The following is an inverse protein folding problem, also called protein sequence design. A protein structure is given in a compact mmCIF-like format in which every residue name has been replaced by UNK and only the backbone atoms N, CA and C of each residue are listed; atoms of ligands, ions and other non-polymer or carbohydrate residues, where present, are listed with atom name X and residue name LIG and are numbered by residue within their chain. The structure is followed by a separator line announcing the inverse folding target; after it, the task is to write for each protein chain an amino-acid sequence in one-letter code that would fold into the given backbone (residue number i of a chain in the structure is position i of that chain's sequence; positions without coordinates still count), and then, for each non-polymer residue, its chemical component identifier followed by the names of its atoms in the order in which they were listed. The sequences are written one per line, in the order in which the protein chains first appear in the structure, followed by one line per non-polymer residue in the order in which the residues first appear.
data_IF_322740468000
#
_entry.id   IF_322740468000
#
_cell.length_a   1.000
_cell.length_b   1.000
_cell.length_c   1.000
_cell.angle_alpha   90.00
_cell.angle_beta   90.00
_cell.angle_gamma   90.00
#
_symmetry.space_group_name_H-M   'P 1'
#
loop_
_entity.id
_entity.type
_entity.pdbx_description
1 polymer ?
#
# COMPACT_ATOMS: atom_id res chain seq x y z
N UNK A 1 -7.44 41.00 -6.60
CA UNK A 1 -8.12 39.62 -5.90
C UNK A 1 -8.12 38.65 -6.47
N UNK A 2 -7.07 37.70 -5.94
CA UNK A 2 -7.07 36.06 -6.90
C UNK A 2 -9.17 35.61 -6.93
N UNK A 3 -9.94 35.29 -8.20
CA UNK A 3 -11.37 35.13 -8.16
C UNK A 3 -11.05 33.70 -7.42
N UNK A 4 -10.16 32.68 -7.44
CA UNK A 4 -10.37 31.86 -6.03
C UNK A 4 -8.89 31.59 -5.08
N UNK A 5 -9.08 31.32 -3.98
CA UNK A 5 -7.96 31.30 -3.25
C UNK A 5 -6.82 30.37 -3.82
N UNK A 6 -5.36 30.61 -3.76
CA UNK A 6 -4.50 29.76 -3.94
C UNK A 6 -4.75 28.76 -3.23
N UNK A 7 -4.00 27.43 -3.92
CA UNK A 7 -4.11 26.18 -3.41
C UNK A 7 -2.30 26.13 -3.02
N UNK A 8 -2.40 25.71 -1.53
CA UNK A 8 -0.88 25.43 -1.71
C UNK A 8 -0.90 23.19 -1.18
N UNK A 9 0.12 22.43 -2.06
CA UNK A 9 0.16 21.51 -1.81
C UNK A 9 1.23 21.31 -0.93
N UNK A 10 1.59 20.48 0.04
CA UNK A 10 2.99 20.28 1.23
C UNK A 10 2.26 18.60 0.56
N UNK A 11 3.87 17.99 0.40
CA UNK A 11 4.28 16.56 0.32
C UNK A 11 4.44 16.15 1.47
N UNK A 12 4.34 15.59 1.84
CA UNK A 12 5.10 15.00 3.40
C UNK A 12 5.64 13.45 3.12
N UNK A 13 7.33 13.88 3.32
CA UNK A 13 7.12 12.39 3.07
C UNK A 13 7.56 11.38 3.95
N UNK A 14 8.12 10.07 3.77
CA UNK A 14 7.81 8.83 4.50
C UNK A 14 8.85 9.35 5.84
N UNK A 15 8.23 9.14 7.09
CA UNK A 15 9.36 9.55 8.45
C UNK A 15 10.30 8.33 8.24
N UNK A 16 11.35 8.37 8.66
CA UNK A 16 12.31 7.61 8.96
C UNK A 16 12.51 6.69 10.31
N UNK A 17 12.61 5.47 10.78
CA UNK A 17 12.39 5.39 12.04
C UNK A 17 13.60 5.78 12.91
N UNK A 18 13.05 6.37 14.05
CA UNK A 18 13.39 7.14 15.45
C UNK A 18 13.53 9.12 15.29
N UNK A 19 13.20 9.18 13.78
CA UNK A 19 12.85 10.47 13.24
C UNK A 19 11.62 11.25 14.12
N UNK A 20 11.23 12.43 14.18
CA UNK A 20 10.60 13.11 14.80
C UNK A 20 9.10 13.43 13.57
N UNK A 21 7.99 13.09 13.65
CA UNK A 21 7.23 13.96 13.04
C UNK A 21 7.31 14.87 12.25
N UNK A 22 7.39 15.43 11.07
CA UNK A 22 7.41 17.03 10.09
C UNK A 22 6.40 17.73 11.31
N UNK A 23 6.54 19.05 11.45
CA UNK A 23 5.93 20.48 12.35
C UNK A 23 5.01 20.61 11.04
N UNK A 24 4.14 19.99 10.31
CA UNK A 24 3.04 20.10 9.30
C UNK A 24 2.42 20.56 10.07
N UNK A 25 1.52 20.06 11.37
CA UNK A 25 0.33 20.85 11.37
C UNK A 25 0.30 22.38 12.24
N UNK A 26 1.33 22.72 12.53
CA UNK A 26 1.90 24.06 12.70
C UNK A 26 1.76 25.50 11.43
N UNK A 27 2.41 24.60 10.61
CA UNK A 27 2.67 25.18 9.51
C UNK A 27 0.97 25.45 8.48
N UNK A 28 0.08 23.79 8.35
CA UNK A 28 -1.09 24.18 7.84
C UNK A 28 -2.10 25.33 8.57
N UNK A 29 -1.64 25.51 9.54
CA UNK A 29 -2.42 25.98 10.60
C UNK A 29 -2.44 27.93 10.21
N UNK A 30 -1.17 28.45 10.20
CA UNK A 30 -0.80 29.51 9.72
C UNK A 30 -1.37 29.49 8.30
N UNK A 31 -0.73 28.51 7.43
CA UNK A 31 -1.08 29.43 6.10
C UNK A 31 -3.06 28.96 5.93
N UNK A 32 -3.36 28.51 6.79
CA UNK A 32 -4.89 28.04 6.05
C UNK A 32 -5.81 29.58 7.33
N UNK A 33 -5.24 29.41 8.16
CA UNK A 33 -6.07 30.32 9.41
C UNK A 33 -5.75 32.18 8.90
N UNK A 34 -4.07 32.32 9.22
CA UNK A 34 -4.09 33.34 8.93
C UNK A 34 -3.99 34.17 7.32
N UNK A 35 -3.77 32.75 6.83
CA UNK A 35 -3.06 33.59 5.57
C UNK A 35 -4.48 33.32 4.22
N UNK A 36 -5.58 32.46 4.67
CA UNK A 36 -6.76 32.29 4.31
C UNK A 36 -6.86 31.22 2.75
N UNK A 37 -5.32 30.49 2.89
CA UNK A 37 -5.36 29.61 2.10
C UNK A 37 -6.03 28.24 2.21
N UNK A 38 -6.24 27.76 0.95
CA UNK A 38 -6.18 26.15 0.81
C UNK A 38 -5.05 25.11 0.63
N UNK A 39 -4.87 24.44 1.60
CA UNK A 39 -3.82 23.74 2.16
C UNK A 39 -4.50 22.37 1.46
N UNK A 40 -3.44 21.02 0.90
CA UNK A 40 -3.79 20.17 0.74
C UNK A 40 -2.50 19.49 1.08
N UNK A 41 -2.23 18.54 2.19
CA UNK A 41 -1.26 17.86 2.87
C UNK A 41 -1.37 16.46 2.47
N UNK A 42 -0.82 16.38 1.46
CA UNK A 42 -0.11 15.13 0.84
C UNK A 42 0.85 13.99 1.80
N UNK A 43 0.39 12.92 2.08
CA UNK A 43 1.12 12.11 2.84
C UNK A 43 0.67 10.80 3.64
N UNK A 44 1.28 9.80 3.04
CA UNK A 44 0.96 8.64 3.99
C UNK A 44 0.19 8.81 5.49
N UNK A 45 -0.22 7.92 6.15
CA UNK A 45 -0.80 7.73 7.61
C UNK A 45 0.60 7.75 8.15
N UNK A 46 1.50 7.15 7.71
CA UNK A 46 2.97 6.73 8.59
C UNK A 46 3.90 7.70 8.42
N UNK A 47 3.45 8.97 7.62
CA UNK A 47 3.97 10.21 7.55
C UNK A 47 3.69 11.32 8.36
N UNK A 48 2.05 11.92 8.68
CA UNK A 48 1.26 12.35 9.04
C UNK A 48 1.68 12.39 11.04
N UNK A 49 1.66 13.41 11.18
CA UNK A 49 1.19 13.34 12.71
C UNK A 49 -0.01 13.25 12.92
N UNK A 50 -0.52 12.28 13.85
CA UNK A 50 -2.10 12.16 14.47
C UNK A 50 -2.59 13.39 15.08
N UNK A 51 -2.02 14.69 15.31
CA UNK A 51 -2.73 15.85 15.69
C UNK A 51 -3.21 16.63 14.46
N UNK A 52 -2.32 16.09 13.35
CA UNK A 52 -3.00 17.26 12.04
C UNK A 52 -4.57 16.68 11.81
N UNK A 53 -5.13 15.65 12.12
CA UNK A 53 -6.44 14.74 12.19
C UNK A 53 -7.49 14.48 13.20
N UNK A 54 -7.08 15.38 14.10
CA UNK A 54 -7.89 15.23 15.92
C UNK A 54 -8.82 16.74 15.96
N UNK A 55 -8.51 17.13 15.20
CA UNK A 55 -9.14 18.65 15.23
C UNK A 55 -10.78 19.11 14.16
N UNK A 56 -10.68 18.27 13.51
CA UNK A 56 -12.52 17.96 12.56
C UNK A 56 -11.92 19.17 11.70
N UNK A 57 -10.92 20.08 11.53
CA UNK A 57 -11.25 21.44 10.72
C UNK A 57 -10.68 20.81 9.09
N UNK A 58 -10.04 20.08 8.96
CA UNK A 58 -9.60 19.21 7.59
C UNK A 58 -10.90 18.63 7.10
N UNK A 59 -10.87 18.07 5.82
CA UNK A 59 -11.19 17.11 4.68
C UNK A 59 -10.61 16.30 4.82
N UNK A 60 -10.47 14.68 5.49
CA UNK A 60 -9.63 13.80 4.93
C UNK A 60 -10.29 13.32 3.56
N UNK A 61 -9.45 12.89 2.75
CA UNK A 61 -9.26 12.24 1.30
C UNK A 61 -8.87 10.99 1.84
N UNK A 62 -9.47 9.75 2.18
CA UNK A 62 -8.26 8.83 1.79
C UNK A 62 -8.20 7.92 -0.05
N UNK A 63 -7.17 8.17 0.12
CA UNK A 63 -6.50 7.42 -1.52
C UNK A 63 -6.34 5.71 -1.50
N UNK A 64 -7.39 4.94 -1.60
CA UNK A 64 -7.22 3.57 -1.15
C UNK A 64 -6.79 2.70 -2.87
N UNK A 65 -6.36 1.20 -2.92
CA UNK A 65 -6.01 0.90 -3.94
C UNK A 65 -7.84 0.72 -4.66
N UNK A 66 -7.49 0.82 -5.89
CA UNK A 66 -8.49 0.58 -6.73
C UNK A 66 -8.71 -0.91 -6.79
N UNK A 67 -10.30 -0.94 -6.84
CA UNK A 67 -10.80 -2.67 -7.22
C UNK A 67 -10.50 -3.29 -8.32
N UNK A 68 -10.41 -4.38 -9.10
CA UNK A 68 -10.27 -4.18 -10.02
C UNK A 68 -10.49 -4.70 -11.08
N UNK A 69 -12.23 -4.61 -10.86
CA UNK A 69 -13.13 -3.96 -12.00
C UNK A 69 -12.83 -2.18 -11.98
N UNK A 70 -12.16 -1.76 -11.12
CA UNK A 70 -11.62 -0.03 -11.65
C UNK A 70 -10.45 -0.25 -12.12
N UNK A 71 -9.79 -1.15 -12.27
CA UNK A 71 -7.87 -1.09 -12.74
C UNK A 71 -8.17 -1.83 -13.95
N UNK A 72 -9.42 -2.78 -14.38
CA UNK A 72 -9.57 -3.67 -15.78
C UNK A 72 -10.50 -2.52 -16.56
N UNK A 73 -11.28 -1.31 -16.27
CA UNK A 73 -11.95 -0.42 -17.10
C UNK A 73 -11.04 0.67 -17.52
N UNK A 74 -10.08 1.28 -16.79
CA UNK A 74 -8.94 1.93 -17.02
C UNK A 74 -9.04 1.95 -18.51
N UNK A 75 -9.16 2.68 -20.08
CA UNK A 75 -8.77 2.88 -21.21
C UNK A 75 -7.00 2.29 -21.47
N UNK A 76 -6.49 2.63 -20.58
CA UNK A 76 -4.86 2.67 -20.67
C UNK A 76 -4.39 1.11 -20.44
N UNK A 77 -5.19 0.50 -19.50
CA UNK A 77 -5.06 -0.70 -19.49
C UNK A 77 -5.46 -1.80 -20.23
N UNK A 78 -6.06 -1.30 -21.17
CA UNK A 78 -7.21 -2.45 -22.07
C UNK A 78 -6.19 -3.69 -22.53
N UNK A 79 -4.90 -2.94 -23.16
CA UNK A 79 -4.41 -3.61 -23.99
C UNK A 79 -3.37 -4.74 -23.44
N UNK A 80 -3.11 -4.18 -21.99
CA UNK A 80 -2.09 -5.09 -21.21
C UNK A 80 -3.13 -6.05 -19.92
N UNK A 81 -4.17 -6.20 -20.01
CA UNK A 81 -4.98 -6.79 -19.19
C UNK A 81 -5.47 -7.66 -20.20
N UNK A 82 -5.70 -7.60 -21.59
CA UNK A 82 -6.04 -8.26 -22.80
C UNK A 82 -4.55 -9.92 -22.93
N UNK A 83 -3.58 -9.23 -23.12
CA UNK A 83 -2.29 -9.90 -23.31
C UNK A 83 -2.15 -10.14 -22.06
N UNK A 84 -2.31 -9.94 -20.73
CA UNK A 84 -2.48 -11.00 -19.25
C UNK A 84 -3.33 -11.81 -19.50
N UNK A 85 -4.30 -11.45 -20.37
CA UNK A 85 -5.66 -12.68 -20.24
C UNK A 85 -5.35 -14.01 -21.10
N UNK A 86 -4.57 -13.28 -22.16
CA UNK A 86 -4.32 -14.51 -23.23
C UNK A 86 -2.95 -15.43 -22.46
N UNK A 87 -2.02 -15.01 -22.14
CA UNK A 87 -1.11 -15.68 -21.30
C UNK A 87 -1.62 -16.09 -19.88
N UNK A 88 -2.82 -16.01 -19.23
CA UNK A 88 -3.41 -16.63 -18.23
C UNK A 88 -2.72 -16.51 -16.62
N UNK A 89 -1.93 -14.98 -16.62
CA UNK A 89 -1.11 -13.92 -16.23
C UNK A 89 -2.03 -13.16 -14.77
N UNK A 90 -3.56 -12.72 -15.44
CA UNK A 90 -4.14 -11.81 -14.67
C UNK A 90 -4.44 -11.84 -13.31
N UNK A 91 -4.69 -12.89 -12.90
CA UNK A 91 -4.95 -13.55 -11.81
C UNK A 91 -3.30 -13.49 -11.01
N UNK A 92 -2.43 -14.09 -11.41
CA UNK A 92 -1.19 -13.53 -10.67
C UNK A 92 -0.92 -12.48 -9.95
N UNK A 93 -1.40 -11.29 -11.30
CA UNK A 93 -0.70 -10.06 -11.52
C UNK A 93 -1.57 -10.01 -10.37
N UNK A 94 -3.14 -9.31 -10.56
CA UNK A 94 -3.81 -8.88 -9.61
C UNK A 94 -3.61 -9.13 -7.72
N UNK A 95 -3.23 -10.55 -8.03
CA UNK A 95 -3.21 -11.30 -6.27
C UNK A 95 -1.70 -10.16 -5.70
N UNK A 96 -0.66 -10.21 -6.43
CA UNK A 96 0.47 -9.83 -6.24
C UNK A 96 0.65 -8.51 -5.99
N UNK A 97 0.12 -7.46 -7.26
CA UNK A 97 0.27 -6.01 -7.40
C UNK A 97 -0.48 -5.39 -6.51
N UNK A 98 -2.26 -5.66 -6.52
CA UNK A 98 -3.78 -5.45 -5.66
C UNK A 98 -4.01 -4.13 -6.47
N UNK A 99 -4.77 -3.09 -6.15
CA UNK A 99 -5.20 -2.21 -7.20
C UNK A 99 -4.37 -1.06 -7.01
N UNK A 100 -2.79 -0.99 -7.53
CA UNK A 100 -2.20 0.08 -7.95
C UNK A 100 -2.08 0.67 -9.12
N UNK A 101 -2.78 1.51 -10.02
CA UNK A 101 -1.93 1.80 -11.69
C UNK A 101 -0.60 1.68 -11.61
N UNK A 102 0.05 2.37 -10.75
CA UNK A 102 1.17 2.66 -10.78
C UNK A 102 2.42 1.21 -11.22
N UNK A 103 2.32 -0.08 -10.34
CA UNK A 103 2.56 -0.92 -10.93
C UNK A 103 2.43 -1.56 -12.01
N UNK A 104 0.73 -1.46 -12.65
CA UNK A 104 0.89 -1.79 -14.23
C UNK A 104 1.26 -1.35 -15.18
N UNK A 105 1.07 0.22 -15.06
CA UNK A 105 2.43 1.17 -15.97
C UNK A 105 3.25 0.39 -15.77
N UNK A 106 4.72 -0.47 -14.79
CA UNK A 106 5.90 -1.00 -14.57
C UNK A 106 5.26 -2.04 -15.41
N UNK A 107 4.81 -2.94 -14.89
CA UNK A 107 4.68 -3.95 -16.17
C UNK A 107 4.12 -4.25 -17.60
N UNK A 108 3.20 -3.15 -17.42
CA UNK A 108 3.05 -2.68 -19.25
C UNK A 108 4.54 -2.25 -19.56
N UNK A 109 5.08 -1.72 -19.52
CA UNK A 109 6.86 -0.78 -19.89
C UNK A 109 7.82 -1.96 -19.68
N UNK A 110 7.57 -3.11 -19.10
CA UNK A 110 8.37 -4.42 -18.83
C UNK A 110 8.23 -4.59 -20.14
N UNK A 111 7.16 -5.20 -20.67
CA UNK A 111 6.20 -6.29 -21.79
C UNK A 111 6.01 -5.65 -23.16
N UNK A 112 6.62 -4.26 -23.27
CA UNK A 112 5.34 -3.59 -24.66
C UNK A 112 6.75 -4.05 -25.84
N UNK A 113 7.94 -4.34 -25.40
CA UNK A 113 8.57 -4.74 -26.63
C UNK A 113 9.41 -6.11 -26.68
N UNK A 114 8.38 -7.23 -25.72
CA UNK A 114 8.62 -8.47 -25.60
C UNK A 114 8.29 -9.00 -26.40
N UNK A 115 8.74 -9.99 -27.14
CA UNK A 115 7.73 -11.04 -28.14
C UNK A 115 6.91 -12.11 -26.92
N UNK A 116 6.14 -12.59 -27.71
CA UNK A 116 5.05 -13.52 -26.92
C UNK A 116 5.32 -14.36 -25.78
N UNK A 117 6.40 -15.10 -26.55
CA UNK A 117 7.17 -16.22 -25.78
C UNK A 117 8.18 -16.22 -24.54
N UNK A 118 8.17 -14.33 -24.47
CA UNK A 118 9.14 -13.75 -23.45
C UNK A 118 7.87 -13.37 -22.32
N UNK A 119 7.25 -12.94 -22.79
CA UNK A 119 6.21 -12.15 -21.59
C UNK A 119 5.82 -13.04 -20.12
N UNK A 120 5.38 -14.38 -20.34
CA UNK A 120 5.31 -15.07 -19.19
C UNK A 120 6.40 -15.29 -18.15
N UNK A 121 7.81 -15.00 -18.68
CA UNK A 121 8.90 -15.26 -18.14
C UNK A 121 9.22 -14.02 -17.53
N UNK A 122 8.83 -12.94 -17.87
CA UNK A 122 9.15 -11.17 -17.70
C UNK A 122 7.95 -11.01 -16.64
N UNK A 123 6.64 -11.53 -16.76
CA UNK A 123 5.75 -10.97 -15.87
C UNK A 123 6.21 -11.70 -14.57
N UNK A 124 6.05 -13.32 -14.75
CA UNK A 124 6.60 -14.10 -13.58
C UNK A 124 7.92 -13.78 -12.70
N UNK A 125 8.96 -13.02 -13.50
CA UNK A 125 10.04 -12.52 -13.09
C UNK A 125 10.18 -11.19 -12.02
N UNK A 126 9.52 -10.51 -12.39
CA UNK A 126 8.43 -9.34 -12.01
C UNK A 126 7.71 -9.18 -10.64
N UNK A 127 7.04 -10.22 -10.73
CA UNK A 127 5.80 -10.96 -9.51
C UNK A 127 7.13 -11.33 -8.32
N UNK A 128 7.53 -12.13 -8.66
CA UNK A 128 9.14 -12.50 -7.69
C UNK A 128 9.58 -11.80 -7.08
N UNK A 129 10.05 -10.67 -8.13
CA UNK A 129 11.02 -9.67 -7.33
C UNK A 129 9.88 -8.71 -6.65
N UNK A 130 8.64 -8.23 -6.63
CA UNK A 130 8.15 -7.86 -5.78
C UNK A 130 7.48 -8.66 -4.26
N UNK A 131 7.38 -10.18 -4.94
CA UNK A 131 7.59 -11.29 -3.48
C UNK A 131 8.76 -10.83 -2.29
N UNK A 132 9.59 -11.38 -3.38
CA UNK A 132 10.86 -11.34 -2.34
C UNK A 132 11.36 -9.98 -1.46
N UNK A 133 10.92 -8.12 -2.51
CA UNK A 133 10.45 -7.26 -1.40
C UNK A 133 10.02 -7.22 -0.30
N UNK A 134 8.46 -8.02 -0.79
CA UNK A 134 7.74 -7.68 0.88
C UNK A 134 8.24 -8.51 1.41
N UNK A 135 8.33 -10.20 1.44
CA UNK A 135 9.35 -10.78 2.06
C UNK A 135 10.22 -10.48 2.98
N UNK A 136 11.31 -9.56 2.32
CA UNK A 136 12.51 -8.77 3.24
C UNK A 136 11.66 -7.51 4.27
N UNK A 137 10.33 -7.05 3.81
CA UNK A 137 9.84 -6.61 4.82
C UNK A 137 9.41 -6.75 5.89
N UNK A 138 8.65 -7.96 5.82
CA UNK A 138 8.10 -8.92 7.10
C UNK A 138 9.11 -9.58 7.64
N UNK A 139 10.36 -10.08 7.01
CA UNK A 139 11.49 -10.66 7.61
C UNK A 139 12.45 -9.10 8.61
N UNK A 140 12.46 -8.20 8.13
CA UNK A 140 12.95 -7.11 9.03
C UNK A 140 12.73 -6.56 10.03
N UNK A 141 10.79 -6.77 9.76
CA UNK A 141 10.20 -6.33 10.78
C UNK A 141 10.41 -6.41 12.52
N UNK A 142 10.02 -5.69 13.05
CA UNK A 142 10.67 -5.47 14.88
C UNK A 142 9.59 -6.56 15.55
N UNK A 143 9.94 -7.07 16.64
CA UNK A 143 9.35 -8.46 17.25
C UNK A 143 7.95 -8.31 17.39
N UNK A 144 7.28 -7.21 17.85
CA UNK A 144 6.36 -6.54 18.03
C UNK A 144 5.36 -7.16 16.43
N UNK A 145 6.20 -6.40 15.52
CA UNK A 145 5.38 -6.78 14.30
C UNK A 145 5.23 -8.31 13.82
N UNK A 146 6.06 -9.16 14.00
CA UNK A 146 6.33 -10.78 14.03
C UNK A 146 5.31 -11.10 14.91
N UNK A 147 5.32 -10.48 15.48
CA UNK A 147 4.12 -11.29 16.53
C UNK A 147 2.56 -10.96 15.92
N UNK A 148 2.25 -9.76 15.62
CA UNK A 148 1.19 -9.07 14.92
C UNK A 148 1.14 -10.12 13.44
N UNK A 149 2.33 -10.47 12.46
CA UNK A 149 1.95 -10.96 11.36
C UNK A 149 1.99 -12.90 11.79
N UNK A 150 2.63 -13.04 13.04
CA UNK A 150 1.83 -14.97 13.30
C UNK A 150 0.37 -14.65 13.88
N UNK A 151 -0.06 -13.41 14.25
CA UNK A 151 -1.73 -13.67 14.94
C UNK A 151 -2.25 -13.96 13.24
N UNK A 152 -2.10 -12.99 12.28
CA UNK A 152 -3.09 -13.16 11.00
C UNK A 152 -2.47 -14.17 10.48
N UNK A 153 -1.44 -15.30 10.56
CA UNK A 153 -1.16 -16.41 9.77
C UNK A 153 -2.04 -17.22 10.98
N UNK A 154 -2.13 -17.06 11.68
CA UNK A 154 -2.60 -18.42 12.93
C UNK A 154 -4.22 -18.35 12.34
N UNK A 155 -4.77 -17.02 12.04
CA UNK A 155 -6.60 -16.64 12.39
C UNK A 155 -6.68 -17.15 10.73
N UNK A 156 -5.75 -16.84 9.69
CA UNK A 156 -6.62 -16.86 8.27
C UNK A 156 -6.82 -15.81 7.84
N UNK A 157 -6.29 -14.39 8.33
CA UNK A 157 -7.19 -13.19 8.07
C UNK A 157 -6.98 -12.41 7.72
N UNK A 158 -7.54 -11.40 6.87
CA UNK A 158 -6.53 -10.00 6.20
C UNK A 158 -6.91 -8.92 6.93
N UNK A 159 -7.65 -9.07 7.45
CA UNK A 159 -7.44 -7.55 8.67
C UNK A 159 -8.34 -8.31 10.23
N UNK A 160 -7.50 -7.22 11.52
CA UNK A 160 -7.78 -7.53 12.14
C UNK A 160 -8.45 -6.22 13.29
N UNK A 161 -9.58 -6.38 13.84
CA UNK A 161 -9.21 -4.66 15.05
C UNK A 161 -8.76 -4.48 15.50
N UNK A 162 -8.40 -2.95 15.74
CA UNK A 162 -7.20 -2.16 16.51
C UNK A 162 -6.91 -3.30 17.85
N UNK A 163 -8.74 -3.14 18.60
CA UNK A 163 -9.02 -3.16 19.95
C UNK A 163 -8.58 -5.01 20.16
N UNK A 164 -8.63 -5.46 19.13
CA UNK A 164 -8.12 -7.15 19.34
C UNK A 164 -6.70 -7.24 19.72
N UNK A 165 -6.16 -6.09 18.66
CA UNK A 165 -4.63 -5.61 18.92
C UNK A 165 -4.19 -5.45 20.83
N UNK A 166 -4.73 -4.50 21.02
CA UNK A 166 -4.65 -3.77 22.28
C UNK A 166 -4.98 -4.53 23.29
N UNK A 167 -6.06 -5.61 23.05
CA UNK A 167 -6.35 -6.73 23.84
C UNK A 167 -5.22 -7.39 24.65
N UNK A 168 -4.48 -7.70 22.83
CA UNK A 168 -3.18 -8.65 23.22
C UNK A 168 -1.91 -8.31 23.98
N UNK A 169 -1.94 -6.89 24.04
CA UNK A 169 -0.84 -6.15 24.16
C UNK A 169 0.19 -5.51 23.14
N UNK A 170 -0.38 -5.85 21.47
CA UNK A 170 0.18 -5.69 20.29
C UNK A 170 -0.60 -4.12 19.87
N UNK A 171 0.32 -3.58 19.50
CA UNK A 171 -0.28 -2.37 18.87
C UNK A 171 0.62 -2.15 17.47
N UNK A 172 0.61 -1.02 16.60
CA UNK A 172 1.34 -0.99 15.39
C UNK A 172 2.59 0.05 15.78
N UNK A 173 2.91 -0.28 15.57
CA UNK A 173 4.36 0.71 15.48
C UNK A 173 4.79 1.31 14.16
N UNK A 174 4.70 3.18 14.67
CA UNK A 174 5.24 3.82 13.18
C UNK A 174 6.75 3.87 12.89
N UNK A 175 7.19 4.15 12.00
CA UNK A 175 6.40 3.98 10.67
C UNK A 175 6.18 2.39 10.57
N UNK A 176 5.34 1.87 10.13
CA UNK A 176 5.40 0.30 9.58
C UNK A 176 5.21 -0.21 8.17
N UNK A 177 6.10 -1.00 7.11
CA UNK A 177 5.85 -1.41 6.06
C UNK A 177 5.12 -2.45 6.05
N UNK A 178 4.83 -3.20 6.88
CA UNK A 178 4.12 -4.54 7.18
C UNK A 178 2.22 -4.28 7.05
N UNK A 179 2.04 -3.24 7.96
CA UNK A 179 0.75 -2.98 8.29
C UNK A 179 0.23 -1.72 8.16
N UNK A 180 -0.55 -1.32 7.87
CA UNK A 180 -1.36 0.01 7.94
C UNK A 180 -2.78 0.02 8.66
N UNK A 181 -3.38 0.82 9.11
CA UNK A 181 -4.18 0.92 9.74
C UNK A 181 -5.28 1.76 8.41
N UNK A 182 -6.60 1.63 8.39
CA UNK A 182 -7.63 1.71 7.35
C UNK A 182 -8.97 2.26 8.12
N UNK A 183 -9.55 3.10 8.30
CA UNK A 183 -10.63 3.70 8.48
C UNK A 183 -12.08 3.73 7.79
N UNK A 184 -12.79 2.30 8.17
CA UNK A 184 -13.33 2.07 7.01
C UNK A 184 -15.19 2.48 8.61
N UNK A 185 -15.83 1.07 8.42
CA UNK A 185 -16.61 1.01 9.48
C UNK A 185 -15.78 0.36 10.89
N UNK A 186 -14.42 0.90 11.27
CA UNK A 186 -13.63 0.98 12.39
C UNK A 186 -12.49 1.00 12.15
N UNK A 187 -11.83 1.00 13.19
CA UNK A 187 -10.27 1.40 12.80
C UNK A 187 -9.50 -0.14 12.46
N UNK A 188 -9.60 -0.62 11.21
CA UNK A 188 -8.73 -2.08 11.56
C UNK A 188 -7.48 -1.72 11.00
N UNK A 189 -6.68 -3.06 11.36
CA UNK A 189 -5.03 -3.21 10.53
C UNK A 189 -5.40 -4.29 9.60
N UNK A 190 -4.72 -4.05 8.72
CA UNK A 190 -4.79 -4.71 6.93
C UNK A 190 -3.08 -4.79 6.68
N UNK A 191 -2.92 -5.59 5.87
CA UNK A 191 -1.44 -5.35 5.33
C UNK A 191 -1.08 -4.54 4.21
N UNK A 192 0.07 -4.08 4.05
CA UNK A 192 0.00 -2.49 3.83
C UNK A 192 0.17 -2.42 2.41
N UNK A 193 0.53 -4.09 1.74
CA UNK A 193 0.61 -4.34 0.23
C UNK A 193 -0.25 -5.70 0.18
N UNK A 194 -1.01 -5.92 -1.45
CA UNK A 194 -1.40 -6.82 -1.53
C UNK A 194 0.20 -8.25 -1.45
N UNK A 195 0.64 -8.15 -1.80
CA UNK A 195 1.86 -8.36 -2.11
C UNK A 195 2.12 -9.12 -0.09
N UNK A 196 2.50 -8.12 0.53
CA UNK A 196 3.10 -8.58 2.34
C UNK A 196 1.57 -9.45 2.34
N UNK A 197 0.34 -8.75 1.98
CA UNK A 197 -0.83 -9.73 2.62
C UNK A 197 -0.67 -11.69 2.17
N UNK A 198 0.06 -11.55 0.81
CA UNK A 198 0.01 -12.85 0.15
C UNK A 198 1.13 -13.43 1.10
N UNK A 199 2.25 -12.53 1.22
CA UNK A 199 3.51 -13.56 2.11
C UNK A 199 2.97 -13.83 3.23
N UNK A 200 2.05 -13.25 4.15
CA UNK A 200 1.84 -13.61 5.41
C UNK A 200 0.73 -14.52 5.09
N UNK A 201 -0.10 -14.66 4.09
CA UNK A 201 -1.44 -15.66 4.75
C UNK A 201 -1.04 -16.75 4.06
N UNK A 202 0.26 -17.02 3.05
CA UNK A 202 0.79 -18.18 2.38
C UNK A 202 1.72 -18.77 2.83
N UNK A 203 2.36 -18.05 4.17
CA UNK A 203 3.30 -18.56 4.94
C UNK A 203 4.38 -18.51 4.22
N UNK A 204 5.17 -17.79 3.52
CA UNK A 204 5.75 -17.04 2.54
C UNK A 204 7.11 -17.25 3.24
N UNK A 205 8.32 -18.07 3.18
CA UNK A 205 9.43 -17.72 4.16
C UNK A 205 11.02 -18.29 3.58
N UNK A 206 10.64 -18.15 2.22
CA UNK A 206 11.93 -18.37 1.38
C UNK A 206 11.88 -18.22 -0.05
N UNK A 207 12.72 -17.75 -0.73
CA UNK A 207 12.76 -17.50 -1.91
C UNK A 207 12.05 -18.45 -3.03
N UNK A 208 12.44 -19.77 -2.62
CA UNK A 208 11.83 -20.59 -3.55
C UNK A 208 10.27 -20.70 -3.46
N UNK A 209 9.41 -20.38 -2.17
CA UNK A 209 8.19 -20.11 -1.78
C UNK A 209 7.43 -19.40 -3.00
N UNK A 210 8.66 -18.16 -3.00
CA UNK A 210 7.63 -17.30 -3.95
C UNK A 210 7.36 -17.60 -5.05
N UNK A 211 8.78 -18.58 -5.92
CA UNK A 211 8.50 -19.04 -7.29
C UNK A 211 7.45 -19.80 -7.13
N UNK A 212 7.63 -21.02 -6.39
CA UNK A 212 6.23 -21.46 -6.68
C UNK A 212 4.94 -21.17 -6.05
N UNK A 213 4.91 -20.23 -5.29
CA UNK A 213 3.43 -19.32 -5.77
C UNK A 213 3.29 -18.45 -7.02
N UNK A 214 4.10 -18.18 -7.28
CA UNK A 214 3.83 -17.64 -8.46
C UNK A 214 3.70 -18.34 -10.00
N UNK A 215 4.22 -19.77 -10.13
CA UNK A 215 3.62 -21.11 -11.01
C UNK A 215 2.61 -21.66 -10.61
N UNK A 216 2.42 -21.61 -9.17
CA UNK A 216 0.68 -21.94 -9.02
C UNK A 216 -0.48 -21.10 -8.78
N UNK A 217 -0.04 -19.83 -9.36
CA UNK A 217 -0.97 -18.73 -9.48
C UNK A 217 -1.82 -18.72 -10.78
#
# INVERSE_FOLDING_TARGET
MFKRLPIVVIRVPERQAGELYAQVTSAVRALADEYGLRVVVDGSPNSLPPELLTTNRERVLSVEPMSREMIESIPEFQDLVGRLKRFHLEKAVWQVLGGCPAKYLDVQSLITDCSDDAIVDKVRKCLVSVLAKAGQIVLKSSPNTKAIVKLFRERNVLQLSIYELEKLGLMIEYPNKVFKEVTREGIYVEPATSAVGLIIRENISSPQDEVDLVKGL
#
